data_IF_079326374437
#
_entry.id   IF_079326374437
#
_cell.length_a   1.000
_cell.length_b   1.000
_cell.length_c   1.000
_cell.angle_alpha   90.00
_cell.angle_beta   90.00
_cell.angle_gamma   90.00
#
_symmetry.space_group_name_H-M   'P 1'
#
loop_
_entity.id
_entity.type
_entity.pdbx_description
1 polymer ?
#
# COMPACT_ATOMS: atom_id res chain seq x y z
N UNK A 1 15.06 22.10 20.25
CA UNK A 1 13.93 21.64 21.29
C UNK A 1 14.08 21.64 22.51
N UNK A 2 14.92 21.64 23.15
CA UNK A 2 15.10 21.68 24.91
C UNK A 2 14.84 23.51 25.37
N UNK A 3 14.24 24.50 24.66
CA UNK A 3 13.92 25.72 25.04
C UNK A 3 12.51 25.57 24.55
N UNK A 4 12.08 24.97 23.32
CA UNK A 4 10.61 24.68 23.37
C UNK A 4 9.96 23.58 24.24
N UNK A 5 10.75 22.23 24.43
CA UNK A 5 9.84 21.65 25.63
C UNK A 5 10.93 21.32 26.50
N UNK A 6 11.18 22.12 27.73
CA UNK A 6 12.09 22.06 28.85
C UNK A 6 11.76 20.80 29.17
N UNK A 7 10.67 19.99 29.65
CA UNK A 7 10.20 18.92 30.09
C UNK A 7 11.44 17.58 29.60
N UNK A 8 11.60 17.40 28.10
CA UNK A 8 12.55 17.06 27.94
C UNK A 8 13.79 17.33 27.41
N UNK A 9 13.99 18.30 28.24
CA UNK A 9 15.34 18.88 27.63
C UNK A 9 16.40 17.95 28.27
N UNK A 10 16.66 16.82 29.02
CA UNK A 10 17.81 16.43 29.16
C UNK A 10 17.53 14.80 28.05
N UNK A 11 16.31 14.70 27.45
CA UNK A 11 16.28 13.71 26.72
C UNK A 11 17.37 14.42 25.35
N UNK A 12 16.77 16.00 25.13
CA UNK A 12 17.78 16.49 24.05
C UNK A 12 19.08 16.45 24.04
N UNK A 13 19.32 16.75 25.19
CA UNK A 13 20.93 16.92 25.13
C UNK A 13 21.84 15.52 24.89
N UNK A 14 21.10 14.67 25.74
CA UNK A 14 21.35 13.40 25.52
C UNK A 14 21.95 13.02 23.89
N UNK A 15 20.57 13.14 23.31
CA UNK A 15 20.56 13.17 21.83
C UNK A 15 21.48 13.95 21.25
N UNK A 16 21.89 14.93 21.59
CA UNK A 16 22.68 16.17 21.12
C UNK A 16 24.38 15.54 21.07
N UNK A 17 24.50 15.07 22.37
CA UNK A 17 26.10 14.07 22.80
C UNK A 17 26.34 13.37 21.96
N UNK A 18 25.40 12.29 21.47
CA UNK A 18 25.52 11.68 20.95
C UNK A 18 25.79 11.33 19.57
N UNK A 19 24.89 12.77 19.09
CA UNK A 19 25.36 13.12 16.98
C UNK A 19 26.24 13.51 17.08
N UNK A 20 26.79 14.94 17.79
CA UNK A 20 27.88 15.30 18.06
C UNK A 20 29.32 15.04 18.33
N UNK A 21 29.42 13.92 19.36
CA UNK A 21 30.18 13.21 19.38
C UNK A 21 30.57 11.58 18.89
N UNK A 22 29.90 11.41 17.30
CA UNK A 22 29.66 10.44 16.95
C UNK A 22 29.77 8.71 17.54
N UNK A 23 28.95 8.42 19.00
CA UNK A 23 28.53 7.24 19.39
C UNK A 23 28.35 6.59 18.88
N UNK A 24 28.75 5.57 18.20
CA UNK A 24 28.55 4.61 16.88
C UNK A 24 27.64 3.68 17.76
N UNK A 25 27.38 3.41 19.18
CA UNK A 25 26.81 2.21 19.55
C UNK A 25 25.73 2.90 20.15
N UNK A 26 25.64 4.52 20.62
CA UNK A 26 24.01 4.96 20.59
C UNK A 26 23.60 5.63 18.53
N UNK A 27 24.66 5.86 18.61
CA UNK A 27 24.06 6.02 17.07
C UNK A 27 23.25 4.10 15.76
N UNK A 28 23.35 3.47 16.50
CA UNK A 28 22.80 2.01 16.19
C UNK A 28 21.42 1.95 16.36
N UNK A 29 21.55 2.35 17.86
CA UNK A 29 20.31 2.21 18.06
C UNK A 29 18.93 3.13 18.66
N UNK A 30 19.65 4.64 17.95
CA UNK A 30 19.04 5.56 16.94
C UNK A 30 18.25 4.87 15.64
N UNK A 31 19.53 4.12 15.01
CA UNK A 31 18.84 3.83 13.14
C UNK A 31 18.11 2.97 13.81
N UNK A 32 17.86 2.04 14.76
CA UNK A 32 16.55 1.12 15.21
C UNK A 32 15.44 1.74 15.00
N UNK A 33 15.26 3.00 15.56
CA UNK A 33 13.92 3.56 14.93
C UNK A 33 13.40 3.67 14.40
N UNK A 34 14.49 4.10 13.16
CA UNK A 34 14.27 4.81 11.49
C UNK A 34 13.51 3.50 10.67
N UNK A 35 12.46 3.23 10.60
CA UNK A 35 12.21 1.86 9.90
C UNK A 35 12.76 2.07 8.18
N UNK A 36 12.86 1.14 7.48
CA UNK A 36 13.18 1.34 6.22
C UNK A 36 12.30 0.40 5.39
N UNK A 37 11.49 1.32 4.10
CA UNK A 37 10.99 0.44 3.29
C UNK A 37 11.53 0.93 1.87
N UNK A 38 11.97 -0.30 0.87
CA UNK A 38 12.98 -0.24 -0.21
C UNK A 38 11.55 0.77 -1.28
N UNK A 39 12.40 1.56 -2.00
CA UNK A 39 11.80 2.17 -3.14
C UNK A 39 10.98 1.17 -3.94
N UNK A 40 11.87 0.41 -4.31
CA UNK A 40 11.07 -0.86 -4.99
C UNK A 40 9.97 -1.68 -4.83
N UNK A 41 9.66 -2.06 -2.93
CA UNK A 41 8.87 -2.39 -2.38
C UNK A 41 7.31 -1.20 -2.44
N UNK A 42 7.85 0.36 -2.49
CA UNK A 42 6.97 1.29 -2.61
C UNK A 42 5.91 1.75 -3.65
N UNK A 43 7.23 1.38 -4.78
CA UNK A 43 6.66 1.42 -6.11
C UNK A 43 5.82 0.19 -6.62
N UNK A 44 6.38 -0.69 -5.84
CA UNK A 44 5.12 -2.31 -6.00
C UNK A 44 3.30 -1.92 -5.48
N UNK A 45 3.92 -1.05 -4.03
CA UNK A 45 2.38 -1.17 -3.32
C UNK A 45 2.12 -0.20 -4.29
N UNK A 46 2.19 1.14 -4.83
CA UNK A 46 1.78 1.95 -5.86
C UNK A 46 1.19 1.61 -7.63
N UNK A 47 1.86 0.73 -7.50
CA UNK A 47 1.40 -0.16 -9.21
C UNK A 47 0.26 -1.29 -8.57
N UNK A 48 0.05 -1.79 -7.10
CA UNK A 48 -0.97 -2.42 -6.92
C UNK A 48 -2.53 -2.01 -6.90
N UNK A 49 -2.15 -0.29 -6.41
CA UNK A 49 -3.41 0.27 -5.98
C UNK A 49 -3.67 0.99 -7.23
N UNK A 50 -2.83 1.50 -8.36
CA UNK A 50 -2.62 1.57 -9.70
C UNK A 50 -3.87 0.10 -10.31
N UNK A 51 -3.29 -1.07 -10.51
CA UNK A 51 -3.95 -2.20 -10.91
C UNK A 51 -5.26 -2.63 -10.72
N UNK A 52 -5.44 -1.68 -9.08
CA UNK A 52 -7.17 -1.74 -8.86
C UNK A 52 -7.93 -0.54 -9.21
N UNK A 53 -7.45 0.35 -9.22
CA UNK A 53 -7.93 1.69 -9.89
C UNK A 53 -8.23 1.29 -11.68
N UNK A 54 -7.66 1.22 -12.27
CA UNK A 54 -7.55 0.51 -13.30
C UNK A 54 -8.71 -0.29 -13.58
N UNK A 55 -8.67 -1.84 -12.93
CA UNK A 55 -10.01 -3.02 -12.73
C UNK A 55 -11.32 -2.22 -12.17
N UNK A 56 -11.25 -0.83 -11.49
CA UNK A 56 -12.91 -0.77 -10.96
C UNK A 56 -13.25 0.32 -12.18
N UNK A 57 -12.17 1.09 -12.51
CA UNK A 57 -12.71 1.79 -14.20
C UNK A 57 -13.09 0.88 -15.26
N UNK A 58 -12.43 0.19 -15.66
CA UNK A 58 -12.44 -0.94 -16.65
C UNK A 58 -13.89 -1.56 -16.93
N UNK A 59 -13.71 -2.13 -15.16
CA UNK A 59 -15.28 -2.83 -14.70
C UNK A 59 -16.70 -1.89 -15.15
N UNK A 60 -16.58 -0.21 -14.65
CA UNK A 60 -17.56 0.45 -14.84
C UNK A 60 -18.17 1.13 -16.07
N UNK A 61 -17.03 0.43 -17.32
CA UNK A 61 -17.16 0.79 -18.76
C UNK A 61 -17.80 0.00 -19.49
N UNK A 62 -17.57 -1.34 -19.00
CA UNK A 62 -18.34 -2.60 -19.49
C UNK A 62 -19.97 -1.82 -19.57
N UNK A 63 -20.17 -2.16 -20.87
CA UNK A 63 -21.94 -2.60 -20.76
C UNK A 63 -22.63 -3.55 -20.09
N UNK A 64 -23.46 -3.21 -19.49
CA UNK A 64 -24.72 -4.30 -19.15
C UNK A 64 -24.37 -6.02 -20.00
N UNK A 65 -24.37 -5.69 -20.84
CA UNK A 65 -24.72 -7.12 -21.68
C UNK A 65 -23.63 -7.92 -21.47
N UNK A 66 -22.20 -6.90 -21.80
CA UNK A 66 -20.60 -7.57 -21.53
C UNK A 66 -19.62 -8.21 -20.28
N UNK A 67 -21.23 -8.01 -18.97
CA UNK A 67 -20.45 -8.08 -17.69
C UNK A 67 -20.60 -9.31 -17.77
N UNK A 68 -19.32 -10.16 -18.14
CA UNK A 68 -18.49 -11.62 -18.31
C UNK A 68 -19.31 -12.74 -17.53
N UNK A 69 -19.97 -14.01 -18.09
CA UNK A 69 -19.80 -15.26 -17.94
C UNK A 69 -20.22 -15.57 -16.17
N UNK A 70 -18.40 -15.07 -16.15
CA UNK A 70 -17.83 -15.40 -14.48
C UNK A 70 -18.27 -14.73 -13.48
N UNK A 71 -19.52 -13.68 -13.43
CA UNK A 71 -20.29 -13.16 -12.55
C UNK A 71 -18.99 -12.30 -11.44
N UNK A 72 -18.33 -11.52 -12.02
CA UNK A 72 -17.49 -10.39 -11.01
C UNK A 72 -17.70 -9.84 -10.01
N UNK A 73 -17.65 -10.73 -8.88
CA UNK A 73 -18.43 -9.62 -7.14
C UNK A 73 -17.93 -8.70 -7.28
N UNK A 74 -18.74 -7.55 -7.11
CA UNK A 74 -18.12 -6.19 -7.08
C UNK A 74 -17.10 -6.22 -5.91
N UNK A 75 -17.28 -7.10 -4.71
CA UNK A 75 -16.40 -7.71 -3.98
C UNK A 75 -15.02 -7.42 -3.93
N UNK A 76 -14.76 -8.10 -5.16
CA UNK A 76 -13.45 -8.66 -5.89
C UNK A 76 -12.67 -7.89 -6.48
N UNK A 77 -13.40 -6.65 -6.70
CA UNK A 77 -13.16 -5.00 -7.56
C UNK A 77 -12.75 -3.69 -6.14
N UNK A 78 -12.71 -4.71 -5.08
CA UNK A 78 -12.12 -3.78 -4.09
C UNK A 78 -11.24 -4.03 -3.75
N UNK A 79 -10.18 -2.89 -3.68
CA UNK A 79 -8.97 -3.07 -2.92
C UNK A 79 -8.70 -3.11 -1.49
N UNK A 80 -8.69 -4.21 -0.63
CA UNK A 80 -8.47 -4.79 0.78
C UNK A 80 -7.33 -4.36 1.45
N UNK A 81 -6.42 -3.66 0.97
CA UNK A 81 -5.04 -3.31 1.67
C UNK A 81 -4.42 -4.77 1.67
N UNK A 82 -3.83 -4.93 3.11
CA UNK A 82 -2.95 -6.04 3.42
C UNK A 82 -3.33 -5.95 4.59
N UNK A 83 -2.08 -7.26 5.37
CA UNK A 83 -2.71 -7.94 6.70
C UNK A 83 -1.78 -6.79 7.91
N UNK A 84 -2.40 -6.44 8.58
CA UNK A 84 -1.63 -5.66 9.84
C UNK A 84 -0.86 -6.25 10.53
N UNK A 85 -0.96 -7.77 10.97
CA UNK A 85 -0.06 -8.95 11.85
C UNK A 85 1.17 -9.03 11.05
N UNK A 86 1.17 -9.62 9.98
CA UNK A 86 2.49 -9.40 8.79
C UNK A 86 3.20 -8.69 8.09
N UNK A 87 2.00 -7.59 7.84
CA UNK A 87 2.24 -7.11 6.32
C UNK A 87 2.20 -5.21 6.82
N UNK A 88 2.40 -4.98 8.29
CA UNK A 88 2.08 -4.07 8.77
C UNK A 88 2.78 -2.63 8.30
N UNK A 89 3.87 -2.50 7.26
CA UNK A 89 4.46 -1.70 6.99
C UNK A 89 3.71 -1.52 5.71
N UNK A 90 3.24 -2.35 4.81
CA UNK A 90 2.59 -1.71 3.74
C UNK A 90 1.39 -1.08 3.59
N UNK A 91 0.15 -1.81 4.79
CA UNK A 91 -0.83 -1.55 5.28
C UNK A 91 -0.67 0.22 5.64
N UNK A 92 0.55 1.04 6.91
CA UNK A 92 0.56 1.95 6.77
C UNK A 92 0.85 3.00 6.04
N UNK A 93 1.69 2.78 4.65
CA UNK A 93 1.95 3.05 3.46
C UNK A 93 0.68 3.42 2.90
N UNK A 94 -0.20 2.38 2.77
CA UNK A 94 -1.42 2.34 1.53
C UNK A 94 -1.84 3.79 2.83
N UNK A 95 -1.73 3.71 4.09
CA UNK A 95 -3.11 4.91 4.61
C UNK A 95 -1.86 6.13 4.71
N UNK A 96 -0.78 6.32 4.48
CA UNK A 96 -0.23 7.50 4.11
C UNK A 96 -0.34 8.20 2.75
N UNK A 97 -0.26 6.95 1.41
CA UNK A 97 -0.96 7.52 1.07
C UNK A 97 -2.43 7.97 0.38
N UNK A 98 -3.47 7.58 0.92
CA UNK A 98 -3.92 8.10 0.72
C UNK A 98 -4.96 8.80 1.61
N UNK A 99 -4.39 9.11 3.05
CA UNK A 99 -4.76 10.10 4.20
C UNK A 99 -3.73 11.14 3.93
N UNK A 100 -2.79 10.91 3.85
CA UNK A 100 -1.72 12.00 4.02
C UNK A 100 -1.54 12.86 2.37
N UNK A 101 -1.30 11.58 1.61
CA UNK A 101 -1.04 12.10 -0.30
C UNK A 101 -2.61 12.45 -0.72
N UNK A 102 -3.13 11.74 0.11
CA UNK A 102 -4.43 12.49 -0.93
C UNK A 102 -5.08 11.30 -1.99
N UNK A 103 -4.27 10.41 -2.27
CA UNK A 103 -4.25 9.64 -3.70
C UNK A 103 -5.45 8.32 -3.54
N UNK A 104 -5.51 7.84 -4.84
CA UNK A 104 -7.34 7.05 -4.89
C UNK A 104 -8.31 7.11 -3.84
N UNK A 105 -8.87 8.66 -3.86
CA UNK A 105 -9.73 9.05 -3.05
C UNK A 105 -11.04 8.04 -3.08
N UNK A 106 -11.29 7.04 -4.26
CA UNK A 106 -12.51 6.63 -4.94
C UNK A 106 -11.77 4.82 -3.71
N UNK A 107 -11.11 4.60 -3.15
CA UNK A 107 -10.92 3.38 -2.27
C UNK A 107 -11.67 3.53 -1.31
N UNK A 108 -12.84 2.23 -1.36
CA UNK A 108 -13.71 2.47 0.17
C UNK A 108 -12.29 1.82 0.91
N UNK A 109 -12.17 2.38 1.57
CA UNK A 109 -11.66 1.96 3.48
C UNK A 109 -11.95 0.86 4.11
N UNK A 110 -13.06 0.49 3.67
CA UNK A 110 -13.83 -1.01 4.81
C UNK A 110 -13.77 -0.30 6.10
N UNK A 111 -14.14 -1.36 6.77
CA UNK A 111 -14.62 -1.29 8.45
C UNK A 111 -12.86 -1.00 9.03
N UNK A 112 -11.85 -1.93 8.61
CA UNK A 112 -10.52 -1.93 9.09
C UNK A 112 -9.13 -0.75 8.57
N UNK A 113 -9.54 0.14 7.42
CA UNK A 113 -8.95 0.92 6.88
C UNK A 113 -7.59 0.25 6.07
N UNK A 114 -8.19 -0.71 5.07
CA UNK A 114 -6.99 -1.50 4.51
C UNK A 114 -6.08 -2.25 4.99
N UNK A 115 -6.96 -2.72 6.08
CA UNK A 115 -6.42 -4.04 6.90
C UNK A 115 -7.31 -5.23 6.37
N UNK A 116 -6.63 -6.06 5.20
CA UNK A 116 -7.23 -7.39 4.65
C UNK A 116 -7.64 -8.57 5.56
N UNK A 117 -6.71 -8.33 7.45
CA UNK A 117 -6.74 -9.52 8.26
C UNK A 117 -6.24 -10.64 7.53
N UNK A 118 -5.53 -10.63 6.11
CA UNK A 118 -5.29 -12.01 5.58
C UNK A 118 -4.09 -11.29 4.78
N UNK A 119 -2.70 -12.19 4.57
CA UNK A 119 -1.67 -11.47 3.80
C UNK A 119 -1.81 -11.82 2.37
N UNK A 120 -1.79 -10.41 1.35
CA UNK A 120 -1.82 -10.34 0.39
C UNK A 120 -1.09 -10.07 -0.66
N UNK A 121 0.31 -9.69 -0.20
CA UNK A 121 1.17 -9.28 -1.10
C UNK A 121 1.13 -10.34 -2.28
N UNK A 122 1.62 -11.34 -1.59
CA UNK A 122 2.06 -12.21 -2.96
C UNK A 122 0.71 -12.75 -3.63
N UNK A 123 -0.48 -12.41 -3.54
CA UNK A 123 -1.28 -12.69 -4.34
C UNK A 123 -1.56 -11.58 -5.44
N UNK A 124 -1.00 -9.94 -4.87
CA UNK A 124 -1.25 -8.86 -5.60
C UNK A 124 0.03 -8.94 -6.93
N UNK A 125 1.26 -9.74 -6.23
CA UNK A 125 2.05 -9.87 -7.14
C UNK A 125 1.82 -10.74 -8.31
N UNK A 126 1.03 -11.82 -7.99
CA UNK A 126 0.36 -12.61 -9.29
C UNK A 126 -0.55 -11.86 -9.85
N UNK A 127 -1.31 -11.17 -9.73
CA UNK A 127 -2.10 -10.45 -9.96
C UNK A 127 -1.48 -9.45 -11.04
N UNK A 128 -0.32 -8.92 -10.57
CA UNK A 128 0.32 -7.88 -11.68
C UNK A 128 1.52 -8.17 -12.33
N UNK A 129 1.66 -9.11 -12.68
CA UNK A 129 2.31 -10.22 -13.16
C UNK A 129 1.20 -10.56 -14.74
N UNK A 130 0.29 -10.78 -14.56
CA UNK A 130 -1.36 -10.81 -15.56
C UNK A 130 -1.37 -9.70 -15.85
N UNK A 131 -1.77 -8.40 -14.91
CA UNK A 131 -2.17 -7.16 -15.23
C UNK A 131 -0.97 -6.78 -16.70
N UNK A 132 0.35 -6.91 -16.16
CA UNK A 132 1.56 -6.19 -16.78
C UNK A 132 1.57 -6.52 -18.51
N UNK A 133 1.30 -8.37 -18.45
CA UNK A 133 1.07 -8.95 -19.52
C UNK A 133 -0.28 -9.01 -20.26
N UNK A 134 -1.49 -7.83 -19.85
CA UNK A 134 -2.85 -7.59 -20.83
C UNK A 134 -2.20 -6.18 -21.83
N UNK A 135 -2.66 -6.65 -23.06
CA UNK A 135 -2.05 -5.55 -24.10
C UNK A 135 -2.44 -4.03 -24.17
N UNK A 136 -3.51 -4.08 -23.22
CA UNK A 136 -3.70 -2.62 -22.19
C UNK A 136 -3.95 -3.04 -20.65
N UNK A 137 -3.66 -2.13 -19.96
CA UNK A 137 -3.79 -1.84 -18.84
C UNK A 137 -5.31 -1.40 -18.41
N UNK A 138 -5.52 -0.63 -19.21
CA UNK A 138 -7.20 -0.04 -18.46
C UNK A 138 -8.03 -0.33 -19.91
N UNK A 139 -9.36 -0.56 -19.87
CA UNK A 139 -10.38 -0.54 -20.75
C UNK A 139 -10.19 -2.28 -20.65
N UNK A 140 -9.98 -3.11 -19.73
CA UNK A 140 -9.50 -4.26 -19.79
C UNK A 140 -11.32 -5.32 -19.80
N UNK A 141 -10.73 -6.63 -20.96
CA UNK A 141 -12.62 -7.07 -21.26
C UNK A 141 -12.91 -7.74 -20.12
N UNK A 142 -14.11 -8.03 -19.94
CA UNK A 142 -14.18 -9.44 -18.85
C UNK A 142 -13.48 -10.36 -18.84
N UNK A 143 -12.83 -11.16 -19.83
CA UNK A 143 -11.84 -11.76 -19.84
C UNK A 143 -10.92 -11.95 -18.85
N UNK A 144 -10.14 -10.58 -19.39
CA UNK A 144 -8.79 -10.01 -18.67
C UNK A 144 -8.74 -9.88 -17.15
N UNK A 145 -10.38 -9.18 -16.82
CA UNK A 145 -10.71 -9.06 -15.02
C UNK A 145 -11.47 -10.65 -14.58
N UNK A 146 -11.46 -11.70 -15.53
CA UNK A 146 -11.19 -13.13 -14.47
C UNK A 146 -9.54 -13.02 -14.62
N UNK A 147 -9.23 -13.53 -15.91
CA UNK A 147 -7.66 -14.07 -15.61
C UNK A 147 -7.26 -13.61 -14.35
N UNK A 148 -6.67 -12.17 -14.45
CA UNK A 148 -6.26 -11.12 -12.98
C UNK A 148 -6.83 -12.00 -12.07
N UNK A 149 -8.06 -12.58 -11.53
CA UNK A 149 -8.85 -12.72 -10.40
C UNK A 149 -8.37 -13.71 -9.94
N UNK A 150 -8.49 -14.90 -11.10
CA UNK A 150 -7.67 -16.23 -10.82
C UNK A 150 -6.02 -16.48 -11.04
N UNK A 151 -5.67 -15.34 -10.38
CA UNK A 151 -4.10 -15.93 -10.61
C UNK A 151 -3.55 -16.16 -9.45
#
# INVERSE_FOLDING_TARGET
>A
MSQLDPQNAEKYRRLQIIVERGYALQMRELNKDFGDMSEALCRQVVDIMEMYHALQESYRMLENDTRCECNVDARRLQFWGFDAATEAHLVNYVRFLTEVEGLYPQFDKGSHHFNSQTPMLEKYQRMLQVWRNCPRQYHLSANELCQLFNA
#
